data_IF_281278102714
#
_entry.id   IF_281278102714
#
_cell.length_a   1.000
_cell.length_b   1.000
_cell.length_c   1.000
_cell.angle_alpha   90.00
_cell.angle_beta   90.00
_cell.angle_gamma   90.00
#
_symmetry.space_group_name_H-M   'P 1'
#
loop_
_entity.id
_entity.type
_entity.pdbx_description
1 polymer ?
#
# COMPACT_ATOMS: atom_id res chain seq x y z
N UNK A 1 0.10 -4.82 14.80
CA UNK A 1 -0.74 -5.55 14.05
C UNK A 1 0.12 -6.75 13.56
N UNK A 2 -0.94 -7.57 12.94
CA UNK A 2 -0.40 -8.26 12.32
C UNK A 2 -0.89 -8.81 10.77
N UNK A 3 -0.89 -9.64 9.51
CA UNK A 3 -1.50 -9.15 8.46
C UNK A 3 -1.19 -10.76 7.57
N UNK A 4 -2.46 -11.37 7.31
CA UNK A 4 -2.57 -12.51 6.36
C UNK A 4 -3.18 -12.31 4.81
N UNK A 5 -2.57 -12.37 4.44
CA UNK A 5 -2.53 -11.50 2.76
C UNK A 5 -2.55 -12.70 1.29
N UNK A 6 -3.61 -12.65 1.00
CA UNK A 6 -3.80 -14.26 0.22
C UNK A 6 -4.66 -13.31 -1.03
N UNK A 7 -4.17 -14.44 -2.61
CA UNK A 7 -5.27 -13.36 -3.26
C UNK A 7 -6.68 -13.11 -2.91
N UNK A 8 -7.51 -12.13 -3.20
CA UNK A 8 -8.91 -11.89 -2.61
C UNK A 8 -9.09 -12.38 -2.03
N UNK A 9 -8.22 -12.37 -0.25
CA UNK A 9 -8.56 -11.85 1.03
C UNK A 9 -6.53 -12.08 1.91
N UNK A 10 -7.08 -11.02 2.30
CA UNK A 10 -6.28 -9.67 2.87
C UNK A 10 -6.61 -9.36 3.85
N UNK A 11 -6.60 -10.03 5.42
CA UNK A 11 -7.10 -9.95 6.59
C UNK A 11 -6.12 -9.40 7.40
N UNK A 12 -6.29 -8.46 8.65
CA UNK A 12 -5.50 -7.50 9.35
C UNK A 12 -5.93 -8.58 10.60
N UNK A 13 -4.93 -8.70 11.60
CA UNK A 13 -5.55 -9.33 13.00
C UNK A 13 -4.42 -7.97 14.17
N UNK A 14 -5.27 -7.30 15.02
CA UNK A 14 -4.73 -7.19 16.84
C UNK A 14 -4.30 -8.29 17.23
N UNK A 15 -2.74 -8.00 17.81
CA UNK A 15 -2.15 -8.52 18.51
C UNK A 15 -2.44 -8.20 20.15
N UNK A 16 -3.24 -8.89 20.76
CA UNK A 16 -3.13 -8.84 22.52
C UNK A 16 -3.42 -10.14 23.14
N UNK A 17 -2.27 -9.84 24.47
CA UNK A 17 -2.21 -11.39 25.03
C UNK A 17 -1.71 -12.66 24.18
N UNK A 18 -0.99 -12.29 22.87
CA UNK A 18 -1.01 -13.70 22.40
C UNK A 18 -1.91 -14.05 21.31
N UNK A 19 -3.16 -13.84 21.62
CA UNK A 19 -4.30 -13.88 20.79
C UNK A 19 -4.15 -13.02 19.68
N UNK A 20 -4.54 -13.32 18.32
CA UNK A 20 -4.69 -12.98 17.36
C UNK A 20 -6.01 -12.39 17.18
N UNK A 21 -7.04 -11.01 17.18
CA UNK A 21 -8.37 -11.34 16.81
C UNK A 21 -8.47 -10.30 15.35
N UNK A 22 -9.59 -10.54 14.87
CA UNK A 22 -9.82 -9.58 13.79
C UNK A 22 -9.89 -8.24 14.05
N UNK A 23 -9.00 -7.30 13.47
CA UNK A 23 -8.11 -6.60 13.51
C UNK A 23 -9.82 -5.38 13.28
N UNK A 24 -10.23 -3.96 13.84
CA UNK A 24 -11.19 -3.67 13.99
C UNK A 24 -11.54 -2.24 12.58
N UNK A 25 -12.19 -2.46 11.88
CA UNK A 25 -12.59 -1.93 10.34
C UNK A 25 -12.19 -0.31 10.41
N UNK A 26 -12.73 0.17 11.49
CA UNK A 26 -13.23 1.78 11.82
C UNK A 26 -11.72 2.12 11.81
N UNK A 27 -10.98 1.33 12.40
CA UNK A 27 -9.49 1.54 12.89
C UNK A 27 -8.53 1.42 11.24
N UNK A 28 -8.60 0.91 10.04
CA UNK A 28 -7.73 0.93 8.71
C UNK A 28 -7.90 1.84 8.74
N UNK A 29 -8.88 3.24 8.69
CA UNK A 29 -8.43 4.30 8.45
C UNK A 29 -7.45 5.42 8.90
N UNK A 30 -7.25 4.93 10.52
CA UNK A 30 -6.48 5.02 11.59
C UNK A 30 -5.24 5.69 11.24
N UNK A 31 -4.25 7.02 11.53
CA UNK A 31 -3.00 7.59 11.37
C UNK A 31 -2.11 6.41 12.59
N UNK A 32 -0.82 6.19 12.11
CA UNK A 32 -0.32 5.92 13.07
C UNK A 32 1.32 6.80 13.74
N UNK A 33 1.35 6.70 15.01
CA UNK A 33 2.69 6.76 15.41
C UNK A 33 2.59 8.83 14.77
N UNK A 34 1.73 9.74 15.14
CA UNK A 34 1.44 10.85 14.67
C UNK A 34 2.02 11.17 12.93
N UNK A 35 1.70 10.24 12.79
CA UNK A 35 2.42 10.30 11.20
C UNK A 35 0.71 10.41 10.13
N UNK A 36 1.28 11.06 8.92
CA UNK A 36 -0.21 11.20 8.49
C UNK A 36 -0.39 9.16 7.67
N UNK A 37 0.56 8.52 7.81
CA UNK A 37 0.49 7.11 8.18
C UNK A 37 -0.19 6.35 8.29
N UNK A 38 -1.12 5.76 7.70
CA UNK A 38 -2.51 5.17 8.14
C UNK A 38 -2.37 3.64 8.67
N UNK A 39 -3.06 2.60 9.40
CA UNK A 39 -2.70 1.45 9.04
C UNK A 39 -2.96 0.40 7.11
N UNK A 40 -4.19 1.09 6.62
CA UNK A 40 -4.48 0.88 5.41
C UNK A 40 -3.10 0.81 4.79
N UNK A 41 -2.27 2.10 4.45
CA UNK A 41 -1.22 2.03 4.00
C UNK A 41 -0.04 1.16 4.05
N UNK A 42 0.10 1.22 5.50
CA UNK A 42 1.35 -0.08 5.96
C UNK A 42 1.29 -1.22 5.69
N UNK A 43 -0.81 -1.85 5.23
CA UNK A 43 -0.64 -3.29 5.32
C UNK A 43 -0.43 -3.46 4.09
N UNK A 44 -0.51 -2.65 2.93
CA UNK A 44 -0.67 -3.04 1.53
C UNK A 44 -1.49 -3.82 0.93
N UNK A 45 -2.50 -4.59 1.57
CA UNK A 45 -3.59 -4.98 1.25
C UNK A 45 -4.57 -5.11 0.23
N UNK A 46 -3.99 -3.62 -0.85
CA UNK A 46 -5.11 -3.39 -1.85
C UNK A 46 -4.26 -3.97 -2.84
N UNK A 47 -2.90 -4.81 -2.64
CA UNK A 47 -2.37 -5.63 -3.50
C UNK A 47 -2.94 -6.91 -3.95
N UNK A 48 -3.69 -7.60 -2.82
CA UNK A 48 -4.69 -8.37 -3.10
C UNK A 48 -5.71 -8.89 -3.02
N UNK A 49 -6.68 -7.65 -2.94
CA UNK A 49 -7.68 -7.13 -3.94
C UNK A 49 -8.07 -7.98 -5.18
N UNK A 50 -8.83 -8.72 -5.02
CA UNK A 50 -9.43 -9.89 -6.23
C UNK A 50 -9.96 -9.04 -7.87
N UNK A 51 -10.21 -7.89 -7.50
CA UNK A 51 -10.65 -7.26 -8.64
C UNK A 51 -9.89 -6.43 -9.02
N UNK A 52 -9.04 -6.43 -10.08
CA UNK A 52 -7.61 -6.16 -10.83
C UNK A 52 -7.78 -6.10 -12.18
N UNK A 53 -7.16 -4.96 -12.99
CA UNK A 53 -7.20 -4.58 -14.62
C UNK A 53 -6.35 -3.64 -14.86
N UNK A 54 -5.48 -4.90 -15.60
CA UNK A 54 -4.38 -3.76 -16.36
C UNK A 54 -4.92 -2.61 -17.20
N UNK A 55 -4.74 -1.28 -17.13
CA UNK A 55 -5.08 -0.08 -17.77
C UNK A 55 -4.41 -0.14 -19.06
N UNK A 56 -3.10 -0.34 -18.72
CA UNK A 56 -1.94 0.01 -19.81
C UNK A 56 -0.50 0.41 -19.52
N UNK A 57 -0.05 1.10 -20.20
CA UNK A 57 1.70 0.89 -19.94
C UNK A 57 1.59 2.54 -19.51
N UNK A 58 2.87 2.88 -18.63
CA UNK A 58 2.84 4.20 -18.19
C UNK A 58 4.65 4.49 -17.78
N UNK A 59 5.15 5.59 -18.39
CA UNK A 59 6.33 5.81 -17.24
C UNK A 59 6.76 6.09 -16.29
N UNK A 60 7.37 5.79 -15.21
CA UNK A 60 7.18 5.92 -13.40
C UNK A 60 8.97 6.55 -13.69
N UNK A 61 9.32 7.44 -13.43
CA UNK A 61 10.81 8.32 -13.52
C UNK A 61 11.57 7.37 -14.68
N UNK A 62 11.18 7.39 -15.89
CA UNK A 62 11.37 6.74 -17.30
C UNK A 62 11.07 5.08 -17.12
N UNK A 63 11.40 4.76 -16.22
CA UNK A 63 11.02 3.15 -16.26
C UNK A 63 9.81 2.76 -16.67
N UNK A 64 9.40 1.67 -17.81
CA UNK A 64 7.97 1.31 -18.33
C UNK A 64 7.37 -0.04 -17.23
N UNK A 65 6.03 0.59 -16.91
CA UNK A 65 5.24 -0.13 -16.18
C UNK A 65 3.99 -0.29 -16.73
N UNK A 66 3.38 -1.44 -16.07
CA UNK A 66 2.45 -1.84 -15.75
C UNK A 66 1.51 -1.20 -14.83
N UNK A 67 0.01 -0.24 -15.50
CA UNK A 67 -0.52 0.51 -14.59
C UNK A 67 -2.06 -0.35 -14.43
N UNK A 68 -2.02 -0.92 -12.90
CA UNK A 68 -2.88 -1.93 -12.98
C UNK A 68 -3.80 -0.79 -12.03
N UNK A 69 -5.47 -1.13 -12.83
CA UNK A 69 -6.34 -0.76 -11.53
C UNK A 69 -6.60 -1.56 -10.64
N UNK A 70 -6.95 -1.68 -9.33
CA UNK A 70 -7.81 -2.61 -8.47
C UNK A 70 -8.44 -1.42 -7.54
N UNK A 71 -9.66 -2.98 -7.47
CA UNK A 71 -11.03 -2.37 -7.07
C UNK A 71 -11.01 -2.89 -5.63
N UNK A 72 -11.67 -1.92 -4.61
CA UNK A 72 -11.63 -2.48 -3.38
C UNK A 72 -13.10 -3.04 -2.77
N UNK A 73 -12.70 -4.77 -2.77
CA UNK A 73 -13.85 -5.70 -2.91
C UNK A 73 -14.87 -5.62 -1.65
N UNK A 74 -14.87 -4.85 -0.38
CA UNK A 74 -15.09 -4.25 0.77
C UNK A 74 -15.26 -2.62 0.42
N UNK A 75 -16.38 -2.44 1.68
CA UNK A 75 -16.15 -1.04 2.46
C UNK A 75 -15.78 -0.32 3.25
N UNK A 76 -14.26 -1.57 3.37
CA UNK A 76 -13.76 -1.14 4.64
C UNK A 76 -12.02 0.06 4.38
N UNK A 77 -11.71 0.77 5.18
CA UNK A 77 -10.76 1.61 4.89
C UNK A 77 -11.27 2.75 4.30
N UNK A 78 -9.84 3.71 3.57
CA UNK A 78 -10.69 4.98 2.90
C UNK A 78 -10.55 4.88 1.62
N UNK A 79 -9.84 3.43 0.90
CA UNK A 79 -9.53 3.81 -0.61
C UNK A 79 -10.64 2.60 -1.26
N UNK A 80 -11.68 3.04 -2.09
CA UNK A 80 -12.32 2.45 -3.03
C UNK A 80 -11.64 1.88 -4.49
N UNK A 81 -10.33 2.73 -4.41
CA UNK A 81 -9.73 2.36 -6.22
C UNK A 81 -8.20 2.67 -5.74
N UNK A 82 -7.48 1.98 -6.57
CA UNK A 82 -5.75 1.91 -5.66
C UNK A 82 -5.66 2.16 -8.02
N UNK A 83 -4.75 2.60 -8.00
CA UNK A 83 -3.53 2.34 -9.28
C UNK A 83 -2.59 2.12 -8.58
N UNK A 84 -1.71 1.26 -9.12
CA UNK A 84 -0.37 0.25 -8.92
C UNK A 84 0.25 0.15 -9.87
N UNK A 85 1.78 1.19 -9.79
CA UNK A 85 2.55 0.80 -11.47
C UNK A 85 3.74 0.15 -11.01
N UNK A 86 3.70 -0.80 -11.54
CA UNK A 86 4.49 -1.87 -11.54
C UNK A 86 5.38 -2.10 -12.92
N UNK A 87 6.96 -2.14 -12.46
CA UNK A 87 7.92 -2.47 -13.70
C UNK A 87 7.80 -3.48 -14.39
N UNK A 88 7.62 -3.25 -15.29
CA UNK A 88 7.67 -4.67 -16.74
C UNK A 88 8.46 -5.61 -16.66
N UNK A 89 9.66 -5.72 -16.47
CA UNK A 89 10.52 -6.40 -16.69
C UNK A 89 11.02 -7.52 -14.66
N UNK A 90 11.19 -6.38 -14.13
CA UNK A 90 11.24 -6.96 -12.87
C UNK A 90 10.26 -7.13 -11.70
N UNK A 91 9.18 -6.86 -11.98
CA UNK A 91 7.83 -6.94 -11.16
C UNK A 91 7.70 -6.14 -9.93
N UNK A 92 8.75 -4.90 -9.26
CA UNK A 92 9.07 -3.84 -8.65
C UNK A 92 7.61 -2.91 -8.63
N UNK A 93 7.35 -2.88 -7.58
CA UNK A 93 6.38 -2.02 -7.13
C UNK A 93 6.86 -0.43 -7.14
N UNK A 94 6.92 0.21 -7.93
CA UNK A 94 7.23 1.62 -8.68
C UNK A 94 6.24 3.05 -7.96
N UNK A 95 4.76 3.04 -7.83
CA UNK A 95 4.00 4.18 -7.36
C UNK A 95 2.54 3.80 -7.42
N UNK A 96 2.14 4.05 -6.19
CA UNK A 96 0.52 3.74 -6.07
C UNK A 96 0.50 5.15 -5.72
N UNK A 97 -1.40 4.88 -5.94
CA UNK A 97 -2.10 6.23 -5.74
C UNK A 97 -3.58 5.40 -5.22
N UNK A 98 -3.70 6.18 -4.53
CA UNK A 98 -4.92 5.81 -3.55
C UNK A 98 -6.21 6.50 -3.66
N UNK A 99 -7.37 6.61 -3.86
CA UNK A 99 -8.82 7.51 -3.91
C UNK A 99 -9.92 6.72 -3.34
N UNK A 100 -10.45 7.92 -2.72
CA UNK A 100 -11.58 7.14 -1.84
C UNK A 100 -13.25 7.23 -2.88
N UNK A 101 -14.18 7.06 -2.34
CA UNK A 101 -15.57 6.81 -2.98
C UNK A 101 -15.90 7.73 -4.21
N UNK A 102 -15.22 9.30 -4.00
CA UNK A 102 -15.98 10.62 -4.90
C UNK A 102 -15.26 10.38 -5.57
N UNK A 103 -14.01 9.51 -6.20
CA UNK A 103 -12.82 9.38 -7.18
C UNK A 103 -11.93 10.37 -6.40
N UNK A 104 -11.72 11.25 -5.56
CA UNK A 104 -10.72 12.26 -4.73
C UNK A 104 -9.38 11.05 -4.51
N UNK A 105 -7.96 11.87 -4.99
CA UNK A 105 -7.10 11.41 -4.66
C UNK A 105 -6.57 11.89 -3.55
N UNK A 106 -6.38 10.48 -2.02
CA UNK A 106 -5.98 10.85 -0.84
C UNK A 106 -4.89 10.98 -0.70
N UNK A 107 -3.76 9.87 -1.77
CA UNK A 107 -2.40 9.40 -1.19
C UNK A 107 -1.85 8.64 -2.77
N UNK A 108 -0.52 9.43 -2.60
CA UNK A 108 0.74 9.08 -3.29
C UNK A 108 2.04 8.46 -3.18
N UNK A 109 2.18 7.34 -3.16
CA UNK A 109 3.57 6.56 -2.73
C UNK A 109 4.70 6.38 -3.88
N UNK A 110 5.69 6.92 -3.46
CA UNK A 110 6.54 6.53 -4.75
C UNK A 110 7.93 5.83 -3.73
N UNK A 111 7.86 4.69 -4.41
CA UNK A 111 9.34 3.99 -3.98
C UNK A 111 10.33 4.14 -4.67
N UNK A 112 11.19 4.31 -3.77
CA UNK A 112 12.78 5.40 -4.03
C UNK A 112 13.54 4.13 -3.88
N UNK A 113 13.67 3.13 -3.03
CA UNK A 113 14.47 2.01 -3.03
C UNK A 113 13.96 0.98 -2.83
N UNK A 114 14.57 -0.06 -3.51
CA UNK A 114 14.21 -2.18 -3.05
C UNK A 114 15.01 -2.39 -2.51
N UNK A 115 14.46 -3.24 -1.62
CA UNK A 115 15.74 -4.36 -1.14
C UNK A 115 15.35 -5.96 -1.74
N UNK A 116 16.69 -7.10 -1.60
CA UNK A 116 16.20 -8.47 -1.79
C UNK A 116 16.28 -8.66 -0.56
N UNK A 117 15.16 -9.46 -0.63
CA UNK A 117 14.66 -10.48 0.91
C UNK A 117 14.37 -12.09 0.35
N UNK A 118 15.03 -13.21 0.54
CA UNK A 118 15.00 -14.36 -0.09
C UNK A 118 14.86 -14.36 -1.72
N UNK A 119 15.74 -13.44 -2.30
CA UNK A 119 15.49 -13.73 -3.79
C UNK A 119 14.15 -12.46 -4.30
N UNK A 120 13.41 -12.08 -3.42
CA UNK A 120 12.23 -11.67 -3.65
C UNK A 120 12.56 -9.96 -3.85
N UNK A 121 12.41 -9.32 -4.60
CA UNK A 121 12.53 -7.64 -4.23
C UNK A 121 11.29 -7.23 -3.73
N UNK A 122 11.36 -6.58 -2.96
CA UNK A 122 10.28 -5.69 -1.83
C UNK A 122 10.77 -4.02 -1.68
N UNK A 123 10.30 -3.28 -1.11
CA UNK A 123 9.59 -2.21 -0.49
C UNK A 123 11.30 -1.61 0.28
N UNK A 124 12.54 -0.99 -0.02
CA UNK A 124 12.82 -0.42 0.65
C UNK A 124 12.53 0.82 1.44
N UNK A 125 12.56 1.64 0.39
CA UNK A 125 12.22 3.19 0.85
C UNK A 125 11.22 3.29 0.32
N UNK A 126 10.06 4.31 1.11
CA UNK A 126 9.04 5.11 -0.12
C UNK A 126 8.85 6.45 0.50
N UNK A 127 8.37 7.52 -0.08
CA UNK A 127 7.63 8.33 0.39
C UNK A 127 6.30 8.50 -0.25
N UNK A 128 5.65 8.39 1.24
CA UNK A 128 3.99 8.90 1.00
C UNK A 128 3.41 10.38 1.33
N UNK A 129 2.77 10.77 -0.06
CA UNK A 129 2.17 12.20 -0.19
C UNK A 129 0.76 12.26 0.13
N UNK A 130 0.08 12.92 1.44
CA UNK A 130 -1.61 12.87 1.55
C UNK A 130 -1.76 14.31 1.20
N UNK A 131 -2.44 14.23 -0.05
CA UNK A 131 -3.55 14.96 -0.43
C UNK A 131 -4.60 15.83 0.29
N UNK A 132 -5.01 17.23 -0.14
CA UNK A 132 -6.58 17.40 0.25
C UNK A 132 -7.19 16.54 -0.49
N UNK A 133 -8.34 16.06 -0.15
CA UNK A 133 -9.32 15.74 -1.16
C UNK A 133 -9.81 17.03 -1.95
N UNK A 134 -9.68 16.47 -3.33
CA UNK A 134 -10.61 17.52 -4.27
C UNK A 134 -9.70 18.10 -5.06
N UNK A 135 -8.25 18.73 -4.48
CA UNK A 135 -7.10 18.89 -5.21
C UNK A 135 -6.15 18.56 -5.24
N UNK A 136 -5.50 19.17 -5.79
CA UNK A 136 -3.51 18.81 -5.85
C UNK A 136 -2.74 18.74 -4.72
N UNK A 137 -3.18 19.84 -3.90
CA UNK A 137 -2.44 20.37 -2.52
C UNK A 137 -2.06 19.07 -1.58
N UNK A 138 -0.91 18.76 -2.07
CA UNK A 138 0.19 18.02 -0.65
C UNK A 138 -0.33 18.96 0.44
N UNK A 139 -0.96 18.41 1.35
CA UNK A 139 -0.72 18.01 2.94
C UNK A 139 -0.02 17.63 3.50
N UNK A 140 0.92 16.73 3.70
CA UNK A 140 1.69 16.00 4.47
C UNK A 140 2.62 15.21 3.77
N UNK A 141 3.64 14.55 4.04
CA UNK A 141 4.79 13.75 3.44
C UNK A 141 5.33 12.81 4.70
N UNK A 142 5.25 11.44 4.55
CA UNK A 142 5.94 10.68 5.13
C UNK A 142 6.94 9.84 5.01
N UNK A 143 8.48 9.63 4.81
CA UNK A 143 9.33 9.14 4.61
C UNK A 143 9.57 7.63 5.38
N UNK A 144 9.03 6.49 4.77
CA UNK A 144 9.04 5.15 5.17
C UNK A 144 10.23 4.42 4.97
N UNK A 145 11.24 3.86 5.70
CA UNK A 145 12.42 2.74 5.55
C UNK A 145 11.96 1.44 6.57
N UNK A 146 12.43 0.80 5.69
CA UNK A 146 11.91 -0.69 5.77
C UNK A 146 13.34 -0.93 6.07
N UNK A 147 13.49 -2.29 7.76
CA UNK A 147 15.04 -2.35 7.80
C UNK A 147 14.94 -4.01 7.10
N UNK A 148 15.99 -4.53 6.83
CA UNK A 148 16.00 -5.87 5.79
C UNK A 148 15.49 -6.73 7.62
N UNK A 149 14.23 -7.68 7.06
CA UNK A 149 14.26 -8.60 8.46
C UNK A 149 15.37 -9.37 8.49
N UNK A 150 15.68 -9.72 10.16
CA UNK A 150 17.04 -10.16 10.50
C UNK A 150 15.94 -12.24 10.33
N UNK A 151 16.78 -12.57 9.84
CA UNK A 151 15.85 -14.35 9.79
C UNK A 151 16.24 -14.57 11.76
N UNK A 152 14.32 -14.74 11.96
CA UNK A 152 14.18 -15.38 12.98
C UNK A 152 14.88 -16.41 13.23
N UNK A 153 15.86 -16.83 14.40
CA UNK A 153 16.97 -18.00 14.73
C UNK A 153 15.63 -18.52 14.64
N UNK A 154 15.28 -20.07 14.05
CA UNK A 154 15.02 -21.29 14.55
C UNK A 154 15.60 -21.52 15.83
#
# INVERSE_FOLDING_TARGET
MASQLRQGNAKLFSLSQGKAKPFPTEKIGQRILDSDVTYEDLSLRFLYWKDATIMGQEKIKMQQCHKIRLVNPTNDGRYSIVYAWVHQKFGALMQVTGYNRDGKLLKRFHITDIMEVNKVQTIKKMNIETYKPGSNKVIGITYLEFTKPKKLGL
#
